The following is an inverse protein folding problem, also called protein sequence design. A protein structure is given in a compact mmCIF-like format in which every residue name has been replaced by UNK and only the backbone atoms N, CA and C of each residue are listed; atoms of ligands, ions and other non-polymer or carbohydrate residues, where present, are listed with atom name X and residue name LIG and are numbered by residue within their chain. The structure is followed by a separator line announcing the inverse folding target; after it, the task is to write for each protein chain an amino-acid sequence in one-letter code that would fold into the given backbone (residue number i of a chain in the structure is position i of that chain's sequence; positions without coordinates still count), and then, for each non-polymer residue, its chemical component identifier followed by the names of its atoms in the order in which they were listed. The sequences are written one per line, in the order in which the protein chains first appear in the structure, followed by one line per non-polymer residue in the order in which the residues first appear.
data_IF_820459275042
#
_entry.id   IF_820459275042
#
_cell.length_a   1.000
_cell.length_b   1.000
_cell.length_c   1.000
_cell.angle_alpha   90.00
_cell.angle_beta   90.00
_cell.angle_gamma   90.00
#
_symmetry.space_group_name_H-M   'P 1'
#
loop_
_entity.id
_entity.type
_entity.pdbx_description
1 polymer ?
#
# COMPACT_ATOMS: atom_id res chain seq x y z
N UNK A 1 47.45 -74.24 8.75
CA UNK A 1 46.55 -75.27 8.45
C UNK A 1 45.04 -74.72 8.84
N UNK A 2 44.04 -75.12 8.52
CA UNK A 2 43.05 -73.99 7.81
C UNK A 2 41.85 -73.53 9.19
N UNK A 3 40.64 -73.46 8.71
CA UNK A 3 39.71 -72.34 9.01
C UNK A 3 40.48 -70.72 9.78
N UNK A 4 39.35 -69.55 9.85
CA UNK A 4 38.11 -69.40 8.96
C UNK A 4 37.67 -68.35 9.37
N UNK A 5 37.10 -67.27 8.84
CA UNK A 5 36.20 -67.03 8.69
C UNK A 5 35.93 -65.17 9.40
N UNK A 6 35.75 -64.10 8.56
CA UNK A 6 34.67 -63.16 8.70
C UNK A 6 35.05 -62.09 8.10
N UNK A 7 34.36 -61.26 7.01
CA UNK A 7 33.69 -59.89 7.06
C UNK A 7 34.87 -59.03 7.09
N UNK A 8 34.74 -57.98 5.45
CA UNK A 8 33.93 -56.96 5.47
C UNK A 8 34.63 -56.27 3.69
N UNK A 9 33.55 -56.70 2.89
CA UNK A 9 33.51 -55.84 1.49
C UNK A 9 33.12 -54.49 1.47
N UNK A 10 34.50 -53.39 1.44
CA UNK A 10 34.26 -52.76 1.03
C UNK A 10 34.77 -51.93 -0.52
N UNK A 11 33.74 -51.94 -1.18
CA UNK A 11 33.99 -51.90 -3.07
C UNK A 11 33.91 -49.92 -2.95
N UNK A 12 35.31 -49.81 -3.11
CA UNK A 12 35.28 -48.57 -3.32
C UNK A 12 35.08 -48.02 -5.11
N UNK A 13 33.86 -46.99 -4.65
CA UNK A 13 33.53 -46.21 -5.75
C UNK A 13 33.50 -45.40 -5.89
N UNK A 14 33.87 -44.66 -7.32
CA UNK A 14 34.67 -43.59 -7.88
C UNK A 14 33.27 -41.99 -7.60
N UNK A 15 33.74 -41.30 -7.46
CA UNK A 15 33.16 -39.87 -7.26
C UNK A 15 32.96 -39.19 -8.39
N UNK A 16 31.88 -39.10 -9.41
CA UNK A 16 31.82 -38.62 -10.27
C UNK A 16 31.46 -37.23 -9.78
N UNK A 17 31.73 -35.67 -10.42
CA UNK A 17 31.95 -34.70 -9.82
C UNK A 17 30.30 -34.21 -10.16
N UNK A 18 29.82 -33.33 -9.33
CA UNK A 18 28.47 -32.86 -8.55
C UNK A 18 28.92 -31.97 -9.65
N UNK A 19 27.86 -32.12 -11.02
CA UNK A 19 27.00 -31.66 -11.67
C UNK A 19 26.64 -29.87 -11.03
N UNK A 20 26.58 -28.68 -11.63
CA UNK A 20 26.62 -27.50 -10.85
C UNK A 20 25.10 -27.31 -10.85
N UNK A 21 24.54 -27.64 -9.86
CA UNK A 21 22.90 -27.39 -9.69
C UNK A 21 23.47 -25.43 -9.44
N UNK A 22 22.62 -25.25 -10.73
CA UNK A 22 22.21 -23.69 -11.00
C UNK A 22 21.60 -23.29 -9.51
N UNK A 23 21.76 -22.04 -9.16
CA UNK A 23 21.21 -21.63 -8.27
C UNK A 23 20.04 -21.03 -8.62
N UNK A 24 18.72 -21.22 -8.75
CA UNK A 24 17.38 -20.73 -9.40
C UNK A 24 17.78 -19.35 -8.02
N UNK A 25 18.05 -18.42 -8.13
CA UNK A 25 17.96 -16.53 -7.56
C UNK A 25 16.68 -16.00 -8.21
N UNK A 26 16.10 -16.96 -7.56
CA UNK A 26 14.74 -16.01 -7.62
C UNK A 26 14.56 -15.59 -6.26
N UNK A 27 14.48 -14.20 -5.84
CA UNK A 27 14.22 -13.21 -4.81
C UNK A 27 13.31 -13.50 -4.40
N UNK A 28 12.26 -13.78 -2.93
CA UNK A 28 11.09 -14.44 -2.55
C UNK A 28 10.90 -12.41 -2.57
N UNK A 29 9.58 -12.38 -2.76
CA UNK A 29 9.10 -10.84 -2.46
C UNK A 29 7.90 -11.93 -1.39
N UNK A 30 8.80 -11.04 -0.38
CA UNK A 30 8.61 -11.04 1.50
C UNK A 30 7.27 -10.15 1.07
N UNK A 31 6.37 -10.56 1.71
CA UNK A 31 5.20 -9.76 1.43
C UNK A 31 4.78 -8.10 2.17
N UNK A 32 4.35 -7.60 1.34
CA UNK A 32 4.37 -6.01 2.04
C UNK A 32 2.92 -6.07 2.72
N UNK A 33 2.70 -6.18 4.15
CA UNK A 33 2.13 -5.53 4.74
C UNK A 33 1.05 -4.11 4.02
N UNK A 34 0.20 -4.38 3.66
CA UNK A 34 -0.37 -2.79 3.30
C UNK A 34 -0.73 -1.83 4.41
N UNK A 35 -0.01 -0.70 3.86
CA UNK A 35 0.51 0.06 5.33
C UNK A 35 -0.99 1.46 4.56
N UNK A 36 -2.08 1.59 5.26
CA UNK A 36 -2.99 2.22 4.99
C UNK A 36 -2.98 3.42 5.46
N UNK A 37 -2.16 3.90 6.62
CA UNK A 37 -2.16 5.18 7.22
C UNK A 37 -1.35 6.17 5.91
N UNK A 38 -1.52 6.97 4.75
CA UNK A 38 -1.09 7.54 4.13
C UNK A 38 -1.84 9.37 4.69
N UNK A 39 -1.19 10.31 4.37
CA UNK A 39 -1.31 11.28 4.83
C UNK A 39 -1.69 12.31 3.45
N UNK A 40 -2.65 13.24 3.86
CA UNK A 40 -2.92 14.42 2.18
C UNK A 40 -1.48 15.34 2.65
N UNK A 41 -1.12 15.77 1.58
CA UNK A 41 0.00 17.00 1.20
C UNK A 41 -0.09 17.91 2.31
N UNK A 42 -1.42 18.45 2.64
CA UNK A 42 -1.44 19.60 3.77
C UNK A 42 -0.96 18.98 5.09
N UNK A 43 -0.89 17.95 5.77
CA UNK A 43 -1.21 17.31 6.51
C UNK A 43 0.35 16.84 6.67
N UNK A 44 0.72 16.23 5.63
CA UNK A 44 2.24 15.97 5.62
C UNK A 44 3.27 17.36 6.03
N UNK A 45 2.70 18.53 5.11
CA UNK A 45 3.32 19.57 5.43
C UNK A 45 3.88 20.35 6.65
N UNK A 46 1.88 20.14 7.83
CA UNK A 46 2.09 20.67 9.28
C UNK A 46 2.75 19.73 9.78
N UNK A 47 3.10 18.62 9.71
CA UNK A 47 4.22 17.55 10.24
C UNK A 47 5.53 17.93 10.23
N UNK A 48 5.93 18.34 8.96
CA UNK A 48 7.31 18.99 8.45
C UNK A 48 7.62 19.84 9.08
N UNK A 49 6.65 20.80 8.89
CA UNK A 49 6.71 21.92 9.79
C UNK A 49 7.28 22.39 11.60
N UNK A 50 6.44 21.02 11.99
CA UNK A 50 6.99 20.85 13.42
C UNK A 50 8.31 20.38 13.53
N UNK A 51 9.04 19.99 12.81
CA UNK A 51 10.77 19.18 12.62
C UNK A 51 11.55 20.34 11.52
N UNK A 52 11.12 21.46 11.63
CA UNK A 52 11.98 22.69 10.93
C UNK A 52 11.79 22.44 9.72
N UNK A 53 11.53 21.64 8.99
CA UNK A 53 11.21 21.67 7.65
C UNK A 53 10.84 22.53 6.51
N UNK A 54 11.29 23.41 5.49
CA UNK A 54 10.74 24.47 4.85
C UNK A 54 9.48 24.06 4.13
N UNK A 55 8.64 24.19 4.16
CA UNK A 55 6.96 24.18 2.98
C UNK A 55 6.78 25.23 2.64
N UNK A 56 6.42 25.47 1.57
CA UNK A 56 5.21 27.03 1.15
C UNK A 56 4.29 27.46 2.10
N UNK A 57 3.87 28.52 2.29
CA UNK A 57 2.86 29.05 2.63
C UNK A 57 1.59 28.37 1.83
N UNK A 58 0.91 27.83 2.88
CA UNK A 58 -0.74 27.13 2.28
C UNK A 58 -2.04 27.10 3.29
N UNK A 59 -2.83 27.02 2.94
CA UNK A 59 -4.40 26.91 3.52
C UNK A 59 -4.79 26.04 3.06
N UNK A 60 -5.65 25.15 3.97
CA UNK A 60 -6.49 24.74 3.26
C UNK A 60 -8.04 24.92 2.59
N UNK A 61 -8.84 24.48 1.80
CA UNK A 61 -9.76 25.06 2.39
C UNK A 61 -10.89 23.34 1.67
N UNK A 62 -12.15 23.48 2.70
CA UNK A 62 -13.11 22.50 2.94
C UNK A 62 -14.27 22.16 2.31
N UNK A 63 -14.52 23.23 1.89
CA UNK A 63 -15.75 23.78 1.18
C UNK A 63 -15.95 25.03 -0.12
N UNK A 64 -16.72 24.52 -0.82
CA UNK A 64 -16.89 25.50 -1.75
C UNK A 64 -16.89 26.89 -1.50
N UNK A 65 -18.15 26.79 -0.77
CA UNK A 65 -18.21 28.46 -0.16
C UNK A 65 -17.31 29.33 0.67
N UNK A 66 -16.44 28.52 1.09
CA UNK A 66 -14.92 29.03 1.83
C UNK A 66 -13.77 29.83 0.90
N UNK A 67 -13.81 29.33 -0.55
CA UNK A 67 -12.87 29.06 -1.19
C UNK A 67 -11.98 30.72 -1.47
N UNK A 68 -13.26 31.68 -1.51
CA UNK A 68 -13.10 33.32 -1.94
C UNK A 68 -12.43 33.11 -0.19
N UNK A 69 -12.70 33.19 0.60
CA UNK A 69 -11.71 33.74 1.70
C UNK A 69 -10.65 33.16 2.13
N UNK A 70 -10.74 31.73 1.84
CA UNK A 70 -9.54 31.43 1.93
C UNK A 70 -8.44 31.57 1.22
N UNK A 71 -9.06 31.89 -0.33
CA UNK A 71 -7.61 32.87 -1.44
C UNK A 71 -7.45 34.06 -0.99
N UNK A 72 -8.35 35.41 -0.12
CA UNK A 72 -8.27 36.48 0.32
C UNK A 72 -6.96 36.17 1.25
N UNK A 73 -7.19 35.34 2.33
CA UNK A 73 -6.15 35.29 3.08
C UNK A 73 -4.90 34.55 3.02
N UNK A 74 -5.00 34.37 1.60
CA UNK A 74 -3.65 33.95 1.23
C UNK A 74 -2.52 35.04 0.86
N UNK A 75 -3.18 36.47 0.69
CA UNK A 75 -2.92 37.36 0.32
C UNK A 75 -1.98 37.44 -0.67
N UNK A 76 -1.74 36.72 -1.69
CA UNK A 76 -0.66 36.22 -2.57
C UNK A 76 -1.05 35.35 -3.82
N UNK A 77 -0.90 35.35 -4.69
CA UNK A 77 -0.91 34.32 -6.05
C UNK A 77 -1.13 33.08 -5.53
N UNK A 78 -1.88 31.90 -5.84
CA UNK A 78 -2.04 31.00 -5.21
C UNK A 78 -2.33 29.64 -6.41
N UNK A 79 -1.78 28.73 -5.75
CA UNK A 79 -1.66 26.99 -6.57
C UNK A 79 -2.86 26.48 -5.94
N UNK A 80 -3.76 26.43 -6.50
CA UNK A 80 -4.79 25.45 -6.24
C UNK A 80 -4.53 23.52 -6.70
N UNK A 81 -4.27 22.92 -5.66
CA UNK A 81 -4.07 21.52 -5.29
C UNK A 81 -5.32 20.71 -4.53
N UNK A 82 -5.79 20.00 -5.74
CA UNK A 82 -6.66 18.41 -5.22
C UNK A 82 -5.87 17.74 -4.13
N UNK A 83 -6.70 17.51 -3.22
CA UNK A 83 -6.00 16.65 -2.14
C UNK A 83 -6.83 15.32 -1.77
N UNK A 84 -6.34 14.63 -2.66
CA UNK A 84 -6.41 12.88 -3.65
C UNK A 84 -4.75 12.20 -2.58
N UNK A 85 -5.16 11.00 -1.84
CA UNK A 85 -3.97 10.21 -1.63
C UNK A 85 -3.52 9.05 -3.00
N UNK A 86 -3.01 9.96 -3.91
CA UNK A 86 -2.56 9.53 -4.98
C UNK A 86 -1.87 10.64 -5.89
N UNK A 87 -0.61 10.00 -6.31
CA UNK A 87 -0.10 10.80 -7.21
C UNK A 87 -0.14 10.95 -9.02
N UNK A 88 0.06 12.16 -9.59
CA UNK A 88 -0.02 12.00 -11.02
C UNK A 88 -1.13 13.09 -11.31
N UNK A 89 -1.50 13.60 -10.13
CA UNK A 89 -2.82 15.07 -9.96
C UNK A 89 -2.78 15.83 -11.00
N UNK A 90 -1.64 16.51 -11.77
CA UNK A 90 -1.63 16.99 -12.51
C UNK A 90 -2.12 17.13 -13.86
N UNK A 91 -1.96 15.30 -14.02
CA UNK A 91 -2.21 14.96 -15.63
C UNK A 91 -3.38 14.16 -15.66
N UNK A 92 -4.31 14.34 -14.47
CA UNK A 92 -5.42 13.69 -13.92
C UNK A 92 -6.55 14.02 -14.96
N UNK A 93 -7.65 13.99 -14.49
CA UNK A 93 -9.22 14.28 -15.03
C UNK A 93 -10.40 14.21 -13.74
N UNK A 94 -11.07 15.09 -13.87
CA UNK A 94 -12.23 14.70 -12.92
C UNK A 94 -13.26 14.17 -14.14
N UNK A 95 -13.49 13.47 -13.12
CA UNK A 95 -14.43 11.86 -13.80
C UNK A 95 -15.69 12.48 -14.12
N UNK A 96 -16.47 13.50 -13.29
CA UNK A 96 -18.16 14.04 -13.52
C UNK A 96 -18.16 15.17 -14.88
N UNK A 97 -16.94 15.95 -14.99
CA UNK A 97 -17.16 17.06 -15.91
C UNK A 97 -16.50 16.94 -16.99
N UNK A 98 -15.17 16.33 -16.42
CA UNK A 98 -14.22 16.32 -18.11
C UNK A 98 -13.11 17.09 -17.65
N UNK A 99 -13.15 17.85 -16.56
CA UNK A 99 -12.08 18.71 -16.16
C UNK A 99 -10.58 18.26 -16.33
N UNK A 100 -9.80 19.00 -16.64
CA UNK A 100 -8.24 18.09 -16.75
C UNK A 100 -7.25 18.80 -15.49
N UNK A 101 -6.52 18.19 -15.38
CA UNK A 101 -5.55 18.63 -14.15
C UNK A 101 -6.33 18.32 -12.91
N UNK A 102 -5.81 18.29 -11.86
CA UNK A 102 -5.85 18.65 -9.95
C UNK A 102 -4.56 19.55 -9.65
N UNK A 103 -4.21 20.60 -10.32
CA UNK A 103 -3.04 21.34 -9.63
C UNK A 103 -2.96 22.74 -11.05
N UNK A 104 -4.01 23.52 -10.57
CA UNK A 104 -4.03 25.14 -11.45
C UNK A 104 -3.14 25.62 -10.45
N UNK A 105 -2.62 26.88 -11.60
CA UNK A 105 -2.38 28.31 -11.09
C UNK A 105 -3.56 29.00 -10.85
N UNK A 106 -4.20 29.68 -9.42
CA UNK A 106 -5.29 30.34 -9.54
C UNK A 106 -4.88 31.97 -10.06
N UNK A 107 -5.41 32.47 -11.54
CA UNK A 107 -5.21 34.12 -12.09
C UNK A 107 -5.84 35.03 -11.10
N UNK A 108 -7.19 34.59 -10.44
CA UNK A 108 -7.52 35.36 -9.64
C UNK A 108 -8.28 35.04 -8.91
N UNK A 109 -9.52 35.53 -7.87
CA UNK A 109 -10.48 34.86 -6.55
C UNK A 109 -11.51 34.47 -7.48
N UNK A 110 -11.96 35.00 -8.58
CA UNK A 110 -13.02 34.47 -9.14
C UNK A 110 -12.91 32.96 -10.15
N UNK A 111 -11.62 32.96 -10.58
CA UNK A 111 -10.93 31.38 -10.82
C UNK A 111 -10.37 30.89 -9.92
N UNK A 112 -10.48 31.13 -8.49
CA UNK A 112 -9.93 30.16 -7.64
C UNK A 112 -11.56 29.75 -7.39
N UNK A 113 -12.47 30.22 -6.97
CA UNK A 113 -14.04 29.60 -6.83
C UNK A 113 -14.30 28.80 -8.24
N UNK A 114 -13.98 29.05 -9.05
CA UNK A 114 -14.07 28.35 -10.44
C UNK A 114 -13.82 27.18 -10.20
N UNK A 115 -12.30 26.84 -10.23
CA UNK A 115 -11.63 25.79 -9.82
C UNK A 115 -12.47 24.88 -8.78
N UNK A 116 -12.91 25.65 -7.60
CA UNK A 116 -13.11 24.58 -6.20
C UNK A 116 -14.54 24.06 -6.94
N UNK A 117 -15.49 25.24 -7.59
CA UNK A 117 -16.50 24.42 -8.31
C UNK A 117 -16.33 23.03 -9.05
N UNK A 118 -15.40 22.97 -9.69
CA UNK A 118 -15.06 22.08 -10.94
C UNK A 118 -14.09 20.79 -9.96
N UNK A 119 -13.75 20.94 -8.87
CA UNK A 119 -12.64 20.00 -8.19
C UNK A 119 -13.63 19.33 -7.21
N UNK A 120 -13.65 20.15 -6.35
CA UNK A 120 -14.61 19.97 -5.01
C UNK A 120 -15.98 19.02 -4.99
N UNK A 121 -15.33 18.13 -4.30
CA UNK A 121 -17.18 16.80 -4.17
C UNK A 121 -16.97 16.33 -5.12
N UNK A 122 -15.73 15.86 -6.07
CA UNK A 122 -16.07 15.14 -7.23
C UNK A 122 -15.03 14.49 -7.13
N UNK A 123 -14.66 13.87 -8.40
CA UNK A 123 -13.59 12.33 -8.08
C UNK A 123 -12.03 12.60 -9.21
N UNK A 124 -11.24 12.78 -8.46
CA UNK A 124 -9.93 12.82 -9.82
C UNK A 124 -9.76 11.68 -10.08
N UNK A 125 -9.65 11.19 -11.37
CA UNK A 125 -8.77 10.07 -12.07
C UNK A 125 -7.33 10.12 -12.31
N UNK A 126 -6.41 9.51 -11.94
CA UNK A 126 -4.93 9.55 -12.31
C UNK A 126 -4.29 7.93 -12.75
N UNK A 127 -3.46 8.10 -13.31
CA UNK A 127 -2.78 6.48 -14.05
C UNK A 127 -2.55 5.84 -12.39
N UNK A 128 -2.29 6.23 -11.12
CA UNK A 128 -2.16 5.94 -9.90
C UNK A 128 -3.77 5.08 -8.93
N UNK A 129 -4.53 5.81 -9.75
CA UNK A 129 -5.62 5.39 -8.77
C UNK A 129 -6.71 4.76 -9.99
N UNK A 130 -6.71 4.62 -11.45
CA UNK A 130 -7.43 3.71 -12.40
C UNK A 130 -8.65 4.21 -12.48
N UNK A 131 -9.52 3.85 -13.19
CA UNK A 131 -11.08 3.83 -13.46
C UNK A 131 -11.99 4.65 -12.24
N UNK A 132 -11.41 4.24 -11.17
CA UNK A 132 -12.65 4.19 -10.02
C UNK A 132 -12.16 5.85 -9.44
N UNK A 133 -10.40 6.07 -9.54
CA UNK A 133 -10.61 7.45 -9.37
C UNK A 133 -10.73 7.72 -7.37
N UNK A 134 -10.64 8.94 -6.94
CA UNK A 134 -10.64 9.05 -5.48
C UNK A 134 -11.17 10.22 -5.40
N UNK A 135 -11.99 10.41 -4.37
CA UNK A 135 -12.93 11.74 -3.85
C UNK A 135 -12.38 12.83 -3.75
N UNK A 136 -12.10 14.08 -4.33
CA UNK A 136 -11.54 15.28 -4.02
C UNK A 136 -12.01 16.08 -2.68
N UNK A 137 -12.31 15.82 -1.35
CA UNK A 137 -12.76 16.35 -0.36
C UNK A 137 -12.35 17.61 -0.09
N UNK A 138 -11.55 18.05 -0.23
CA UNK A 138 -10.56 19.61 0.14
C UNK A 138 -9.80 19.56 -0.94
N UNK A 139 -9.17 21.38 -0.95
CA UNK A 139 -8.24 21.90 -1.93
C UNK A 139 -7.32 22.31 -1.01
N UNK A 140 -5.88 22.53 -1.59
CA UNK A 140 -4.61 22.70 -0.53
C UNK A 140 -4.51 24.36 -2.07
N UNK A 141 -4.46 25.47 -0.83
CA UNK A 141 -4.16 26.82 -2.08
C UNK A 141 -2.81 26.63 -1.48
N UNK A 142 -1.63 27.00 -1.82
CA UNK A 142 -0.48 27.21 -1.92
C UNK A 142 0.43 28.13 -2.35
N UNK A 143 1.01 29.23 -1.69
CA UNK A 143 1.92 30.66 -2.31
C UNK A 143 2.53 30.09 -3.81
N UNK A 144 2.22 30.49 -4.83
CA UNK A 144 2.94 30.83 -6.18
C UNK A 144 4.24 31.16 -5.91
N UNK A 145 5.05 30.13 -6.31
CA UNK A 145 6.62 30.38 -6.53
C UNK A 145 7.31 30.00 -7.59
N UNK A 146 7.82 30.52 -7.97
CA UNK A 146 9.17 30.02 -9.34
C UNK A 146 10.47 29.11 -9.26
N UNK A 147 9.98 28.19 -9.48
CA UNK A 147 10.99 27.01 -9.10
C UNK A 147 12.39 27.33 -9.91
N UNK A 148 13.75 27.26 -9.88
CA UNK A 148 14.96 27.31 -10.23
C UNK A 148 14.97 26.05 -10.95
N UNK A 149 15.05 25.08 -9.90
CA UNK A 149 15.49 23.72 -10.08
C UNK A 149 15.06 22.78 -9.16
N UNK A 150 14.56 21.64 -9.79
CA UNK A 150 13.57 20.88 -8.86
C UNK A 150 14.54 19.54 -8.96
N UNK A 151 14.69 18.82 -7.43
CA UNK A 151 15.48 17.65 -7.23
C UNK A 151 13.96 16.85 -6.57
N UNK A 152 14.83 15.25 -6.49
CA UNK A 152 14.21 14.21 -6.35
C UNK A 152 14.96 13.91 -5.28
N UNK A 153 13.73 13.70 -3.55
CA UNK A 153 14.45 13.04 -2.09
C UNK A 153 13.22 11.78 -1.72
N UNK A 154 14.03 10.96 -1.08
CA UNK A 154 13.17 9.87 -0.49
C UNK A 154 14.17 9.54 0.36
N UNK A 155 12.89 8.89 1.98
CA UNK A 155 13.93 8.08 2.61
C UNK A 155 12.54 6.75 3.11
N UNK A 156 13.27 5.74 3.05
CA UNK A 156 12.68 4.42 3.31
C UNK A 156 13.30 2.94 3.88
N UNK A 157 13.05 2.35 4.76
CA UNK A 157 13.54 1.70 5.08
C UNK A 157 13.87 0.38 3.84
N UNK A 158 15.13 0.20 3.49
CA UNK A 158 15.75 -0.71 2.47
C UNK A 158 15.59 -1.95 3.41
N UNK A 159 15.52 -2.95 2.90
CA UNK A 159 15.14 -4.59 3.70
C UNK A 159 16.87 -5.41 2.84
N UNK A 160 17.41 -4.63 1.71
CA UNK A 160 18.47 -5.23 1.60
C UNK A 160 19.82 -4.62 2.71
N UNK A 161 19.50 -3.30 2.56
CA UNK A 161 20.41 -2.72 3.73
C UNK A 161 20.20 -3.00 5.21
N UNK A 162 19.06 -3.52 5.76
CA UNK A 162 18.96 -3.74 6.94
C UNK A 162 18.25 -2.41 7.45
N UNK A 163 17.92 -1.00 6.89
CA UNK A 163 17.68 -0.12 7.76
C UNK A 163 17.19 1.03 7.16
N UNK A 164 17.08 2.37 7.38
CA UNK A 164 16.71 3.35 6.72
C UNK A 164 17.97 3.77 5.36
N UNK A 165 17.41 4.18 4.40
CA UNK A 165 18.07 4.32 2.72
C UNK A 165 17.50 5.47 2.62
N UNK A 166 18.11 6.53 2.24
CA UNK A 166 17.89 7.90 1.93
C UNK A 166 18.39 7.69 -0.07
N UNK A 167 17.72 7.90 -0.63
CA UNK A 167 17.58 8.30 -2.00
C UNK A 167 17.76 9.39 -2.55
N UNK A 168 18.02 10.29 -3.30
CA UNK A 168 18.38 11.31 -4.28
C UNK A 168 18.46 11.36 -5.44
N UNK A 169 18.28 12.40 -6.24
CA UNK A 169 18.49 12.64 -7.35
C UNK A 169 18.82 14.30 -7.86
N UNK A 170 19.19 14.75 -8.53
CA UNK A 170 19.60 15.62 -9.24
C UNK A 170 18.40 16.32 -9.83
N UNK A 171 17.49 15.40 -10.48
CA UNK A 171 16.67 15.51 -11.39
C UNK A 171 14.96 15.42 -10.70
N UNK A 172 14.28 16.03 -10.91
CA UNK A 172 12.86 16.06 -10.06
C UNK A 172 11.77 16.30 -11.11
N UNK A 173 10.32 16.26 -10.55
CA UNK A 173 9.43 16.50 -11.12
C UNK A 173 8.84 15.21 -12.08
N UNK A 174 9.43 14.20 -11.79
CA UNK A 174 9.18 13.02 -12.64
C UNK A 174 9.38 12.17 -11.56
N UNK A 175 8.61 10.96 -12.47
CA UNK A 175 8.56 9.51 -11.48
C UNK A 175 9.90 8.66 -11.15
N UNK A 176 10.73 8.43 -9.76
CA UNK A 176 11.85 8.28 -9.65
C UNK A 176 12.23 6.67 -10.31
N UNK A 177 10.92 5.86 -10.96
CA UNK A 177 11.23 4.79 -11.34
C UNK A 177 11.70 5.12 -12.81
N UNK A 178 11.19 6.36 -13.24
CA UNK A 178 11.24 6.68 -14.52
C UNK A 178 12.89 6.99 -14.98
N UNK A 179 12.93 7.90 -13.95
CA UNK A 179 15.02 8.46 -14.28
C UNK A 179 15.26 7.09 -13.47
N UNK A 180 15.07 6.36 -13.05
CA UNK A 180 16.29 4.86 -12.82
C UNK A 180 16.33 4.22 -13.99
N UNK A 181 14.99 4.03 -14.73
CA UNK A 181 15.19 3.96 -16.17
C UNK A 181 15.93 3.86 -16.80
N UNK A 182 15.98 5.34 -17.31
CA UNK A 182 16.64 6.13 -18.15
C UNK A 182 18.11 6.27 -17.51
N UNK A 183 18.06 6.48 -16.63
CA UNK A 183 20.14 6.57 -16.41
C UNK A 183 19.72 5.96 -14.17
N UNK A 184 20.10 4.76 -14.24
CA UNK A 184 20.45 4.48 -12.95
C UNK A 184 21.52 5.30 -11.94
N UNK A 185 22.42 5.63 -12.90
CA UNK A 185 23.40 6.55 -12.01
C UNK A 185 23.01 8.35 -11.78
N UNK A 186 21.86 8.34 -11.90
CA UNK A 186 20.88 9.38 -11.43
C UNK A 186 20.58 9.66 -10.27
N UNK A 187 20.97 8.00 -9.68
CA UNK A 187 20.14 7.88 -8.67
C UNK A 187 21.04 7.67 -7.15
N UNK A 188 21.14 8.74 -6.85
CA UNK A 188 22.24 8.32 -5.42
C UNK A 188 21.33 7.58 -3.76
N UNK A 189 22.27 6.76 -3.69
CA UNK A 189 21.92 5.73 -2.41
C UNK A 189 22.98 6.00 -1.34
N UNK A 190 21.99 6.39 0.00
CA UNK A 190 22.73 6.85 1.05
C UNK A 190 22.27 5.71 2.61
N UNK A 191 22.42 4.29 2.67
CA UNK A 191 21.91 4.11 3.91
C UNK A 191 22.81 4.62 4.64
N UNK A 192 21.83 4.50 5.99
CA UNK A 192 22.28 5.39 7.12
C UNK A 192 22.00 3.86 8.20
N UNK A 193 22.70 3.91 9.05
CA UNK A 193 22.60 3.44 10.39
C UNK A 193 21.90 3.84 11.43
N UNK A 194 20.93 2.87 11.48
CA UNK A 194 19.55 3.39 12.42
C UNK A 194 20.12 3.62 13.51
N UNK A 195 21.11 3.16 14.44
CA UNK A 195 21.42 3.37 15.59
C UNK A 195 22.66 4.84 15.84
N UNK A 196 23.08 5.34 14.72
CA UNK A 196 23.71 6.53 14.83
C UNK A 196 22.65 7.45 14.33
N UNK A 197 21.84 7.07 13.62
CA UNK A 197 20.71 8.22 12.62
C UNK A 197 21.73 9.14 12.04
N UNK A 198 21.23 9.49 11.16
CA UNK A 198 21.49 10.71 9.69
C UNK A 198 22.42 11.93 11.03
N UNK A 199 23.94 11.98 10.61
CA UNK A 199 24.69 13.41 10.88
C UNK A 199 24.43 14.54 9.82
N UNK A 200 24.55 15.55 10.26
CA UNK A 200 24.55 16.60 9.75
C UNK A 200 25.67 16.45 8.09
N UNK A 201 26.92 15.84 8.67
CA UNK A 201 27.42 15.83 7.11
C UNK A 201 26.90 14.68 6.13
N UNK A 202 26.32 13.98 6.79
CA UNK A 202 26.00 13.15 5.48
C UNK A 202 24.55 13.90 5.35
N UNK A 203 23.92 14.57 5.64
CA UNK A 203 22.81 15.51 4.93
C UNK A 203 23.37 16.56 4.16
N UNK A 204 24.02 17.30 4.69
CA UNK A 204 24.94 18.06 3.56
C UNK A 204 25.75 16.89 2.34
N UNK A 205 26.60 15.97 2.74
CA UNK A 205 27.06 15.28 1.50
C UNK A 205 25.78 15.08 0.21
N UNK A 206 24.44 14.77 1.06
CA UNK A 206 23.23 14.11 0.21
C UNK A 206 23.03 15.99 -0.76
N UNK A 207 22.89 16.39 0.07
CA UNK A 207 22.22 18.12 -0.29
C UNK A 207 23.14 18.41 -1.86
N UNK A 208 24.22 18.44 -1.54
CA UNK A 208 25.36 18.48 -2.22
C UNK A 208 25.35 17.27 -4.02
N UNK A 209 25.04 16.54 -2.90
CA UNK A 209 25.72 15.24 -4.49
C UNK A 209 24.03 15.65 -4.83
N UNK A 210 22.60 16.02 -4.64
CA UNK A 210 21.67 16.27 -5.13
C UNK A 210 21.93 17.68 -6.17
N UNK A 211 22.98 18.27 -5.87
CA UNK A 211 23.01 19.26 -6.98
C UNK A 211 22.73 20.76 -6.42
N UNK A 212 22.07 20.79 -4.91
CA UNK A 212 22.40 22.16 -4.05
C UNK A 212 23.63 22.88 -4.13
N UNK A 213 24.42 23.51 -3.88
CA UNK A 213 25.67 24.46 -3.75
C UNK A 213 25.38 25.38 -2.63
N UNK A 214 26.68 25.93 -2.18
CA UNK A 214 26.49 27.44 -1.21
C UNK A 214 25.80 27.14 0.12
N UNK A 215 25.16 28.07 0.02
CA UNK A 215 24.15 28.20 1.17
C UNK A 215 22.88 27.04 1.31
N UNK A 216 22.08 27.13 0.01
CA UNK A 216 21.38 26.54 -0.50
C UNK A 216 21.30 24.81 0.01
N UNK A 217 22.81 24.84 -0.27
CA UNK A 217 23.11 23.05 0.11
C UNK A 217 22.93 23.03 2.06
N UNK A 218 23.66 24.29 2.72
CA UNK A 218 23.12 24.08 3.92
C UNK A 218 21.62 23.99 4.48
N UNK A 219 20.62 24.57 3.63
CA UNK A 219 19.04 24.61 3.77
C UNK A 219 18.40 23.41 3.33
N UNK A 220 19.05 22.56 2.59
CA UNK A 220 18.85 21.74 1.81
C UNK A 220 19.01 20.35 2.83
N UNK A 221 20.42 20.65 3.44
CA UNK A 221 21.15 20.00 4.70
C UNK A 221 19.76 19.87 5.63
N UNK A 222 19.74 20.84 6.34
CA UNK A 222 18.94 21.02 7.93
C UNK A 222 17.51 20.52 7.19
N UNK A 223 16.94 20.83 5.75
CA UNK A 223 15.77 19.91 5.71
C UNK A 223 15.25 18.86 5.56
N UNK A 224 16.58 18.14 4.86
CA UNK A 224 17.21 16.49 5.01
C UNK A 224 17.39 16.08 5.89
N UNK A 225 18.42 16.40 7.16
CA UNK A 225 17.93 16.48 8.52
C UNK A 225 16.45 16.31 9.46
N UNK A 226 15.81 17.27 9.26
CA UNK A 226 14.49 17.14 9.50
C UNK A 226 13.18 16.07 8.97
N UNK A 227 13.72 15.98 7.92
CA UNK A 227 12.38 14.85 7.57
C UNK A 227 13.01 13.09 7.20
N UNK A 228 14.52 13.21 7.63
CA UNK A 228 15.06 12.14 8.76
C UNK A 228 14.56 11.71 10.11
N UNK A 229 14.53 12.72 11.04
CA UNK A 229 13.32 13.18 11.87
C UNK A 229 12.06 12.97 12.18
N UNK A 230 11.51 13.03 10.94
CA UNK A 230 9.95 12.78 10.32
C UNK A 230 9.94 11.38 10.15
N UNK A 231 11.01 10.68 9.39
CA UNK A 231 11.11 9.30 9.26
C UNK A 231 10.98 8.55 10.43
N UNK A 232 12.12 8.54 11.23
CA UNK A 232 11.94 7.88 12.41
C UNK A 232 11.38 8.34 13.35
N UNK A 233 10.93 9.58 14.09
CA UNK A 233 10.31 10.01 15.09
C UNK A 233 8.51 9.61 15.10
N UNK A 234 8.33 9.61 13.72
CA UNK A 234 7.07 9.35 13.38
C UNK A 234 6.53 7.80 12.63
N UNK A 235 7.57 6.95 12.45
CA UNK A 235 7.25 5.72 12.51
C UNK A 235 7.10 5.58 10.71
N UNK A 236 7.56 6.62 9.87
CA UNK A 236 7.16 6.29 8.35
C UNK A 236 7.65 5.21 7.88
N UNK A 237 7.16 4.58 6.94
CA UNK A 237 7.53 3.61 6.31
C UNK A 237 8.26 4.15 4.82
N UNK A 238 7.81 5.24 4.48
CA UNK A 238 8.13 6.12 3.45
C UNK A 238 7.87 7.46 3.69
N UNK A 239 8.96 8.51 2.81
CA UNK A 239 8.72 10.02 3.13
C UNK A 239 9.72 10.13 1.86
N UNK A 240 8.40 10.56 0.52
CA UNK A 240 8.94 11.05 -0.70
C UNK A 240 8.81 12.33 -1.13
N UNK A 241 9.50 13.25 -1.28
CA UNK A 241 9.48 14.88 -1.98
C UNK A 241 9.55 14.59 -3.18
N UNK A 242 8.72 15.36 -4.37
CA UNK A 242 8.82 15.49 -5.28
C UNK A 242 8.13 16.34 -5.89
N UNK A 243 8.36 17.82 -6.19
CA UNK A 243 10.10 17.91 -6.28
C UNK A 243 10.29 18.84 -4.91
N UNK A 244 11.93 18.17 -4.30
CA UNK A 244 12.67 19.00 -3.68
C UNK A 244 13.27 20.22 -3.90
N UNK A 245 12.71 21.36 -3.88
CA UNK A 245 12.91 22.52 -4.87
C UNK A 245 13.82 23.70 -4.44
N UNK A 246 14.45 24.39 -5.34
CA UNK A 246 15.32 25.60 -5.20
C UNK A 246 14.51 26.62 -5.89
N UNK A 247 14.31 27.90 -4.98
CA UNK A 247 13.42 28.82 -5.90
C UNK A 247 13.99 29.79 -6.49
N UNK A 248 13.58 30.83 -7.47
CA UNK A 248 14.32 31.99 -7.93
C UNK A 248 14.44 33.11 -7.01
N UNK A 249 14.19 32.80 -5.73
CA UNK A 249 14.75 33.66 -4.92
C UNK A 249 15.60 33.09 -3.52
N UNK A 250 15.84 31.65 -4.15
CA UNK A 250 17.16 31.45 -3.31
C UNK A 250 16.72 30.21 -2.07
N UNK A 251 15.43 30.37 -1.32
CA UNK A 251 14.71 29.66 -0.93
C UNK A 251 14.71 27.57 -1.17
N UNK A 252 15.14 27.08 -0.33
CA UNK A 252 14.66 25.82 -0.67
C UNK A 252 13.45 25.01 0.17
N UNK A 253 12.97 24.72 -0.86
CA UNK A 253 11.70 24.46 -0.16
C UNK A 253 11.29 23.07 -0.78
N UNK A 254 10.60 21.50 0.34
CA UNK A 254 9.90 20.89 0.15
C UNK A 254 7.94 21.38 -0.90
N UNK A 255 8.24 20.92 -1.62
CA UNK A 255 7.02 21.56 -2.98
C UNK A 255 5.61 20.80 -2.67
N UNK A 256 5.90 19.20 -3.01
CA UNK A 256 4.80 18.13 -2.60
C UNK A 256 5.75 16.80 -2.35
N UNK A 257 4.78 16.10 -1.02
CA UNK A 257 5.28 14.95 -0.50
C UNK A 257 4.52 14.13 -0.33
N UNK A 258 4.67 12.79 -0.43
CA UNK A 258 3.59 11.42 -0.47
C UNK A 258 4.83 10.88 0.75
N UNK A 259 3.74 10.81 1.90
CA UNK A 259 3.80 10.15 3.66
C UNK A 259 3.27 8.74 3.61
N UNK A 260 4.27 7.90 3.81
CA UNK A 260 3.51 6.40 4.50
C UNK A 260 3.82 6.15 5.44
N UNK A 261 2.77 5.25 6.44
CA UNK A 261 3.82 5.69 8.02
C UNK A 261 3.09 3.75 8.50
N UNK A 262 3.85 3.44 9.43
CA UNK A 262 3.72 1.94 10.02
C UNK A 262 2.33 1.89 10.64
N UNK A 263 1.43 1.21 10.27
CA UNK A 263 0.16 1.25 10.96
C UNK A 263 0.43 0.15 12.45
N UNK A 264 1.29 -0.54 12.34
CA UNK A 264 2.19 -1.31 13.54
C UNK A 264 2.40 -0.44 14.22
N UNK A 265 2.79 0.62 13.95
CA UNK A 265 3.01 1.96 15.43
C UNK A 265 2.15 2.78 15.54
N UNK A 266 0.77 2.66 15.12
CA UNK A 266 -0.41 3.18 15.36
C UNK A 266 -0.30 3.41 17.26
N UNK A 267 -0.75 2.61 17.92
CA UNK A 267 -0.55 2.51 19.63
C UNK A 267 0.08 3.67 20.09
N UNK A 268 1.05 4.11 19.63
CA UNK A 268 2.04 5.16 20.10
C UNK A 268 1.92 6.98 18.90
N UNK A 269 1.31 6.82 18.21
CA UNK A 269 1.16 7.72 17.13
C UNK A 269 -0.61 7.55 16.87
N UNK A 270 -0.95 7.87 18.26
CA UNK A 270 -2.47 8.35 18.01
C UNK A 270 -3.15 9.20 17.43
N UNK A 271 -2.89 10.61 17.48
CA UNK A 271 -2.57 12.32 17.05
C UNK A 271 -2.22 11.99 15.38
N UNK A 272 -1.52 11.21 14.55
CA UNK A 272 -0.93 11.00 13.47
C UNK A 272 -2.55 9.68 13.28
N UNK A 273 -2.37 8.89 13.28
CA UNK A 273 -3.33 7.76 12.92
C UNK A 273 -5.36 8.67 13.18
N UNK A 274 -5.12 9.29 13.80
CA UNK A 274 -6.38 10.29 13.77
C UNK A 274 -6.69 10.81 13.01
N UNK A 275 -5.39 11.38 11.94
CA UNK A 275 -6.12 12.27 10.48
C UNK A 275 -6.21 11.14 9.35
N UNK A 276 -6.34 9.58 9.56
CA UNK A 276 -6.48 8.92 8.43
C UNK A 276 -7.70 9.04 7.62
N UNK A 277 -7.97 9.23 6.54
CA UNK A 277 -8.91 9.44 5.35
C UNK A 277 -9.45 8.36 4.64
N UNK A 278 -10.21 7.42 5.42
CA UNK A 278 -11.00 6.15 4.77
C UNK A 278 -11.93 7.10 3.45
N UNK A 279 -12.10 7.95 3.13
CA UNK A 279 -12.86 8.35 1.94
C UNK A 279 -12.25 7.84 0.92
N UNK A 280 -10.62 8.14 0.72
CA UNK A 280 -10.06 7.72 -0.03
C UNK A 280 -8.97 6.00 -0.37
N UNK A 281 -9.97 5.26 0.88
CA UNK A 281 -9.95 3.74 0.55
C UNK A 281 -10.84 2.83 -0.09
N UNK A 282 -10.50 1.73 -0.30
CA UNK A 282 -11.55 0.96 -0.31
C UNK A 282 -12.46 0.85 0.68
N UNK A 283 -14.00 1.15 0.87
CA UNK A 283 -14.76 0.39 1.74
C UNK A 283 -14.78 -0.66 2.19
N UNK A 284 -14.46 -2.07 1.16
CA UNK A 284 -14.20 -3.21 1.77
C UNK A 284 -12.83 -3.44 2.61
N UNK A 285 -11.66 -2.88 2.16
CA UNK A 285 -10.68 -2.83 3.10
C UNK A 285 -10.97 -2.55 4.58
N UNK A 286 -11.49 -1.13 4.46
CA UNK A 286 -12.04 -0.50 5.41
C UNK A 286 -12.86 -1.45 6.86
N UNK A 287 -14.16 -1.95 5.77
CA UNK A 287 -14.84 -2.60 6.54
C UNK A 287 -14.00 -4.13 7.43
N UNK A 288 -13.20 -4.68 6.39
CA UNK A 288 -12.28 -5.52 7.05
C UNK A 288 -11.54 -5.43 8.21
N UNK A 289 -11.03 -4.08 8.10
CA UNK A 289 -10.30 -3.93 9.45
C UNK A 289 -10.47 -3.89 10.22
N UNK A 290 -12.19 -3.17 10.58
CA UNK A 290 -12.52 -3.29 11.54
C UNK A 290 -12.75 -4.73 12.40
N UNK A 291 -12.43 -5.60 11.89
CA UNK A 291 -12.80 -6.87 12.11
C UNK A 291 -11.37 -7.71 12.04
N UNK A 292 -9.98 -7.22 12.33
CA UNK A 292 -9.04 -7.26 11.90
C UNK A 292 -8.69 -8.54 11.06
N UNK A 293 -9.39 -8.31 9.74
CA UNK A 293 -9.34 -8.89 8.74
C UNK A 293 -8.28 -8.17 7.78
N UNK A 294 -7.41 -8.88 7.38
CA UNK A 294 -6.26 -8.92 5.76
C UNK A 294 -7.31 -8.98 4.83
N UNK A 295 -7.67 -7.88 4.39
CA UNK A 295 -8.29 -7.70 3.42
C UNK A 295 -7.55 -7.36 1.82
N UNK A 296 -7.77 -7.48 0.55
CA UNK A 296 -7.32 -6.76 -0.40
C UNK A 296 -8.27 -6.72 -1.49
N UNK A 297 -8.90 -5.96 -2.01
CA UNK A 297 -9.55 -5.71 -3.56
C UNK A 297 -8.97 -6.25 -4.48
N UNK A 298 -9.40 -7.02 -5.75
CA UNK A 298 -9.17 -7.07 -7.01
C UNK A 298 -10.20 -7.46 -7.94
N UNK A 299 -9.66 -7.10 -8.94
CA UNK A 299 -10.92 -7.00 -10.20
C UNK A 299 -11.14 -8.46 -11.16
N UNK A 300 -11.15 -9.41 -10.37
CA UNK A 300 -11.48 -10.83 -10.54
C UNK A 300 -12.96 -11.00 -9.64
N UNK A 301 -13.38 -12.45 -10.21
CA UNK A 301 -14.93 -12.80 -10.14
C UNK A 301 -15.27 -14.12 -8.98
N UNK A 302 -14.02 -14.38 -8.50
CA UNK A 302 -13.78 -16.01 -7.38
C UNK A 302 -13.43 -15.38 -6.22
N UNK A 303 -14.35 -15.02 -5.26
CA UNK A 303 -13.71 -14.19 -3.87
C UNK A 303 -13.08 -15.90 -2.97
N UNK A 304 -11.99 -14.97 -2.32
CA UNK A 304 -10.93 -16.27 -1.37
C UNK A 304 -11.67 -15.61 0.06
N UNK A 305 -11.69 -16.51 0.90
CA UNK A 305 -11.53 -17.32 2.22
C UNK A 305 -10.80 -17.85 2.63
N UNK A 306 -9.22 -17.28 3.71
CA UNK A 306 -8.40 -18.54 3.53
C UNK A 306 -7.60 -17.96 5.17
N UNK A 307 -6.83 -18.89 5.59
CA UNK A 307 -6.14 -18.52 6.77
C UNK A 307 -4.66 -19.13 6.39
N UNK A 308 -4.01 -17.73 6.90
CA UNK A 308 -2.83 -17.63 6.72
C UNK A 308 -2.50 -17.25 5.11
N UNK A 309 -1.78 -15.72 5.37
CA UNK A 309 -1.52 -15.03 4.22
C UNK A 309 -0.18 -15.99 3.45
N UNK A 310 0.25 -16.66 3.56
CA UNK A 310 0.77 -17.32 2.51
C UNK A 310 -0.17 -18.51 1.53
N UNK A 311 -1.19 -19.17 2.41
CA UNK A 311 -2.29 -20.16 1.87
C UNK A 311 -2.98 -19.03 0.51
N UNK A 312 -3.98 -18.01 1.70
CA UNK A 312 -4.33 -16.85 0.80
C UNK A 312 -3.59 -16.70 -0.80
N UNK A 313 -2.66 -16.39 -0.83
CA UNK A 313 -1.81 -16.22 -2.27
C UNK A 313 -1.85 -17.52 -2.89
N UNK A 314 -0.97 -18.58 -2.37
CA UNK A 314 -1.52 -19.85 -2.96
C UNK A 314 -2.75 -19.83 -3.63
N UNK A 315 -3.76 -19.83 -2.66
CA UNK A 315 -4.91 -20.06 -3.53
C UNK A 315 -5.53 -18.99 -4.69
N UNK A 316 -5.29 -17.87 -4.63
CA UNK A 316 -5.12 -17.44 -5.96
C UNK A 316 -4.56 -17.17 -6.75
N UNK A 317 -3.27 -17.79 -6.81
CA UNK A 317 -2.44 -18.11 -7.61
C UNK A 317 -3.06 -19.23 -8.69
N UNK A 318 -3.28 -20.05 -7.49
CA UNK A 318 -3.87 -21.57 -8.29
C UNK A 318 -5.66 -21.32 -8.96
N UNK A 319 -6.47 -20.02 -8.45
CA UNK A 319 -7.19 -19.37 -9.37
C UNK A 319 -7.19 -19.56 -10.45
N UNK A 320 -6.24 -18.72 -10.53
CA UNK A 320 -5.31 -17.85 -11.75
C UNK A 320 -4.73 -19.09 -12.97
N UNK A 321 -4.04 -20.33 -12.48
CA UNK A 321 -3.75 -21.58 -12.88
C UNK A 321 -4.75 -21.97 -13.65
N UNK A 322 -5.72 -22.23 -13.21
CA UNK A 322 -7.00 -22.31 -13.75
C UNK A 322 -8.25 -21.79 -14.84
N UNK A 323 -7.26 -20.49 -15.29
CA UNK A 323 -8.11 -20.30 -15.86
C UNK A 323 -9.58 -18.71 -14.88
N UNK A 324 -9.12 -18.66 -13.94
CA UNK A 324 -9.61 -17.84 -12.70
C UNK A 324 -9.58 -16.28 -12.73
N UNK A 325 -10.24 -15.34 -12.05
CA UNK A 325 -9.90 -14.35 -11.97
C UNK A 325 -9.90 -14.26 -10.34
N UNK A 326 -8.98 -14.21 -9.32
CA UNK A 326 -9.50 -13.84 -7.85
C UNK A 326 -10.03 -12.67 -7.59
N UNK A 327 -10.66 -12.31 -6.76
CA UNK A 327 -11.94 -10.87 -6.46
C UNK A 327 -11.36 -10.31 -5.40
N UNK A 328 -10.29 -11.21 -4.56
CA UNK A 328 -9.60 -10.53 -3.80
C UNK A 328 -8.55 -11.35 -3.06
N UNK A 329 -7.65 -11.32 -2.48
CA UNK A 329 -7.02 -11.39 -1.11
C UNK A 329 -7.80 -11.20 0.39
N UNK A 330 -8.09 -12.38 0.72
CA UNK A 330 -8.41 -12.23 2.06
C UNK A 330 -7.82 -13.42 3.15
N UNK A 331 -7.05 -12.89 4.37
CA UNK A 331 -6.83 -13.61 5.46
C UNK A 331 -7.85 -13.27 6.32
N UNK A 332 -8.29 -14.58 7.28
CA UNK A 332 -8.86 -14.02 8.44
C UNK A 332 -7.52 -14.59 9.78
N UNK A 333 -6.72 -14.97 9.46
CA UNK A 333 -5.88 -15.36 10.81
C UNK A 333 -6.00 -16.56 11.17
N UNK A 334 -4.98 -16.58 12.19
CA UNK A 334 -5.34 -18.12 13.12
C UNK A 334 -5.78 -17.83 14.02
N UNK A 335 -6.88 -17.05 14.92
CA UNK A 335 -7.63 -16.29 15.46
C UNK A 335 -8.92 -16.24 15.41
N UNK A 336 -9.48 -15.90 14.16
CA UNK A 336 -10.94 -16.54 13.69
C UNK A 336 -11.58 -16.81 14.65
N UNK A 337 -12.68 -15.46 14.69
CA UNK A 337 -13.98 -16.17 15.12
C UNK A 337 -15.28 -16.05 14.45
N UNK A 338 -16.35 -15.97 15.14
CA UNK A 338 -17.64 -16.35 14.33
C UNK A 338 -17.88 -14.74 13.54
N UNK A 339 -17.40 -14.21 14.85
CA UNK A 339 -18.07 -12.37 14.18
C UNK A 339 -17.54 -12.18 12.92
N UNK A 340 -15.89 -11.89 12.79
CA UNK A 340 -14.96 -11.95 12.15
C UNK A 340 -15.05 -12.74 10.75
N UNK A 341 -15.65 -14.34 10.99
CA UNK A 341 -15.99 -15.22 9.48
C UNK A 341 -17.27 -14.42 9.27
N UNK A 342 -18.30 -13.87 9.99
CA UNK A 342 -19.54 -13.03 9.29
C UNK A 342 -19.11 -12.07 8.56
N UNK A 343 -18.22 -11.43 9.21
CA UNK A 343 -18.07 -10.19 8.73
C UNK A 343 -17.54 -10.17 7.10
N UNK A 344 -16.69 -10.93 6.89
CA UNK A 344 -15.10 -11.78 5.89
C UNK A 344 -16.49 -11.99 4.91
N UNK A 345 -17.86 -12.63 5.02
CA UNK A 345 -18.78 -13.30 4.35
C UNK A 345 -19.83 -12.28 3.79
N UNK A 346 -20.23 -11.34 4.61
CA UNK A 346 -20.28 -10.01 4.33
C UNK A 346 -20.05 -9.51 3.24
N UNK A 347 -18.40 -9.26 3.55
CA UNK A 347 -17.69 -8.31 2.12
C UNK A 347 -18.06 -8.85 1.06
N UNK A 348 -17.34 -10.50 0.96
CA UNK A 348 -17.60 -11.11 -0.23
C UNK A 348 -18.88 -11.36 -0.75
N UNK A 349 -19.77 -11.34 0.04
CA UNK A 349 -20.89 -11.60 -0.57
C UNK A 349 -21.90 -10.45 -0.79
N UNK A 350 -21.19 -9.24 -0.26
CA UNK A 350 -21.70 -8.11 -1.06
C UNK A 350 -20.77 -7.16 -2.43
N UNK A 351 -20.01 -7.88 -2.38
CA UNK A 351 -18.97 -7.63 -4.23
C UNK A 351 -19.77 -7.66 -5.22
N UNK A 352 -20.46 -6.88 -5.76
CA UNK A 352 -20.86 -7.28 -6.89
C UNK A 352 -19.96 -8.17 -8.45
N UNK A 353 -18.73 -7.83 -8.11
CA UNK A 353 -17.91 -8.65 -9.10
C UNK A 353 -17.94 -10.08 -8.84
N UNK A 354 -17.84 -10.26 -7.89
CA UNK A 354 -18.09 -11.65 -7.37
C UNK A 354 -18.85 -12.73 -7.65
N UNK A 355 -18.75 -13.90 -8.59
CA UNK A 355 -19.53 -15.17 -8.76
C UNK A 355 -19.61 -15.86 -8.24
N UNK A 356 -18.24 -16.14 -7.41
CA UNK A 356 -18.31 -17.54 -6.81
C UNK A 356 -17.63 -17.18 -5.25
N UNK A 357 -17.26 -17.85 -4.33
CA UNK A 357 -17.13 -17.66 -3.27
C UNK A 357 -16.08 -19.15 -2.37
N UNK A 358 -14.78 -19.38 -2.47
CA UNK A 358 -13.59 -20.18 -2.04
C UNK A 358 -13.37 -19.92 -0.84
N UNK A 359 -13.61 -20.79 -0.11
CA UNK A 359 -13.11 -21.04 1.12
C UNK A 359 -12.19 -21.69 1.65
N UNK A 360 -10.55 -21.56 1.74
CA UNK A 360 -10.25 -23.04 1.81
C UNK A 360 -8.86 -22.75 3.02
N UNK A 361 -9.15 -23.73 3.85
CA UNK A 361 -8.60 -23.54 5.68
C UNK A 361 -7.85 -24.37 5.60
N UNK A 362 -6.96 -24.31 6.23
CA UNK A 362 -5.61 -25.27 6.54
C UNK A 362 -5.45 -25.01 7.97
N UNK A 363 -6.65 -26.19 9.33
CA UNK A 363 -6.36 -26.23 9.75
C UNK A 363 -5.10 -26.40 11.32
N UNK A 364 -4.95 -25.64 11.60
CA UNK A 364 -3.50 -26.10 12.84
C UNK A 364 -4.11 -25.78 14.24
N UNK A 365 -3.86 -24.43 14.79
CA UNK A 365 -4.33 -24.13 15.49
C UNK A 365 -6.09 -23.80 15.50
N UNK A 366 -6.10 -23.48 14.69
CA UNK A 366 -7.81 -23.25 14.23
C UNK A 366 -8.09 -24.33 14.10
N UNK A 367 -9.51 -24.83 14.63
CA UNK A 367 -10.05 -26.07 14.37
C UNK A 367 -10.78 -26.05 12.94
N UNK A 368 -11.13 -26.99 12.26
CA UNK A 368 -11.94 -27.26 11.31
C UNK A 368 -13.62 -27.27 11.77
N UNK A 369 -13.97 -27.51 12.35
CA UNK A 369 -15.34 -27.47 13.14
C UNK A 369 -15.92 -25.92 13.87
N UNK A 370 -14.81 -25.25 14.30
CA UNK A 370 -14.92 -24.08 14.60
C UNK A 370 -15.45 -22.88 12.99
N UNK A 371 -14.48 -23.59 12.36
CA UNK A 371 -14.63 -22.21 10.55
C UNK A 371 -15.89 -22.86 10.29
N UNK A 372 -16.25 -24.46 10.62
CA UNK A 372 -17.40 -24.72 10.37
C UNK A 372 -18.68 -24.04 10.09
N UNK A 373 -18.69 -24.13 11.68
CA UNK A 373 -19.83 -23.58 12.39
C UNK A 373 -20.09 -22.13 12.28
N UNK A 374 -18.90 -21.20 12.12
CA UNK A 374 -19.05 -19.47 11.86
C UNK A 374 -19.33 -20.00 10.11
N UNK A 375 -19.04 -20.17 9.57
CA UNK A 375 -19.36 -20.42 7.97
C UNK A 375 -20.89 -20.68 7.89
N UNK A 376 -21.76 -21.79 8.67
CA UNK A 376 -22.88 -21.95 8.72
C UNK A 376 -23.74 -20.68 9.43
N UNK A 377 -23.23 -20.13 10.41
CA UNK A 377 -23.85 -19.04 10.98
C UNK A 377 -24.07 -17.95 10.20
N UNK A 378 -22.59 -17.77 9.55
CA UNK A 378 -22.96 -16.68 8.48
C UNK A 378 -23.35 -16.70 7.44
N UNK A 379 -23.90 -17.59 7.43
CA UNK A 379 -24.72 -18.03 5.76
C UNK A 379 -26.78 -18.24 6.30
N UNK A 380 -26.38 -18.40 7.86
CA UNK A 380 -28.22 -18.11 8.46
C UNK A 380 -28.22 -16.29 8.38
N UNK A 381 -27.15 -15.76 9.12
CA UNK A 381 -27.42 -14.19 9.36
C UNK A 381 -27.16 -13.69 8.27
N UNK A 382 -26.16 -13.57 6.57
CA UNK A 382 -26.66 -13.20 6.31
C UNK A 382 -27.60 -13.39 4.27
N UNK A 383 -27.22 -14.73 4.80
CA UNK A 383 -27.62 -15.41 3.35
C UNK A 383 -26.63 -15.82 2.66
N UNK A 384 -27.01 -16.73 1.32
CA UNK A 384 -26.36 -17.30 0.41
C UNK A 384 -26.88 -17.07 -0.93
N UNK A 385 -26.04 -16.30 -1.63
CA UNK A 385 -26.55 -15.84 -3.25
C UNK A 385 -25.43 -15.99 -4.38
N UNK A 386 -24.27 -16.71 -3.70
CA UNK A 386 -23.45 -16.82 -4.44
C UNK A 386 -22.71 -18.19 -4.10
N UNK A 387 -22.50 -19.21 -5.43
CA UNK A 387 -22.09 -20.68 -4.79
C UNK A 387 -20.83 -20.50 -4.18
N UNK A 388 -20.67 -21.38 -2.89
CA UNK A 388 -20.11 -22.01 -2.00
C UNK A 388 -19.32 -22.95 -2.27
N UNK A 389 -17.81 -22.93 -2.70
CA UNK A 389 -17.03 -24.05 -2.72
C UNK A 389 -16.20 -24.06 -1.39
N UNK A 390 -16.24 -25.33 -0.35
CA UNK A 390 -15.01 -25.17 0.94
C UNK A 390 -14.21 -26.35 0.74
N UNK A 391 -13.25 -25.88 0.92
CA UNK A 391 -11.93 -26.97 1.51
C UNK A 391 -11.02 -26.93 2.71
N UNK A 392 -11.64 -28.08 3.58
CA UNK A 392 -11.11 -28.06 5.09
C UNK A 392 -10.49 -29.50 5.55
N UNK A 393 -9.30 -28.60 5.55
CA UNK A 393 -7.97 -29.76 5.95
C UNK A 393 -7.29 -29.73 7.26
N UNK A 394 -6.92 -30.43 8.68
CA UNK A 394 -6.25 -30.43 9.43
C UNK A 394 -7.52 -30.62 10.55
N UNK A 395 -7.00 -30.12 11.74
CA UNK A 395 -7.65 -30.25 13.09
C UNK A 395 -8.96 -30.18 13.10
N UNK A 396 -9.90 -31.37 13.58
CA UNK A 396 -11.22 -31.92 13.58
C UNK A 396 -11.93 -31.80 12.02
N UNK A 397 -11.38 -31.89 11.08
CA UNK A 397 -12.00 -31.79 9.79
C UNK A 397 -13.11 -32.87 9.77
N UNK A 398 -13.08 -34.47 10.25
CA UNK A 398 -14.16 -34.77 9.27
C UNK A 398 -15.51 -33.83 10.64
N UNK A 399 -15.46 -33.78 11.64
CA UNK A 399 -16.64 -33.12 12.54
C UNK A 399 -16.56 -32.02 11.33
N UNK A 400 -16.08 -31.14 11.08
CA UNK A 400 -16.10 -29.61 10.25
C UNK A 400 -16.90 -30.09 9.15
N UNK A 401 -16.74 -31.36 8.42
CA UNK A 401 -17.04 -31.97 7.18
C UNK A 401 -18.67 -31.96 7.39
N UNK A 402 -18.91 -32.77 8.29
CA UNK A 402 -20.24 -33.32 9.27
C UNK A 402 -21.22 -32.00 9.12
N UNK A 403 -20.66 -30.82 10.14
CA UNK A 403 -21.28 -29.66 10.36
C UNK A 403 -21.99 -29.15 8.86
N UNK A 404 -21.15 -28.96 8.28
CA UNK A 404 -21.51 -28.36 6.47
C UNK A 404 -22.40 -29.49 6.00
N UNK A 405 -22.30 -30.06 5.87
CA UNK A 405 -23.13 -31.50 5.37
C UNK A 405 -24.53 -31.55 5.97
N UNK A 406 -24.73 -31.66 7.51
CA UNK A 406 -25.92 -31.61 8.16
C UNK A 406 -26.40 -29.69 7.77
N UNK A 407 -26.21 -29.32 7.84
CA UNK A 407 -26.66 -27.69 7.72
C UNK A 407 -27.83 -27.74 6.07
N UNK A 408 -27.91 -28.87 5.25
CA UNK A 408 -28.35 -28.47 3.80
C UNK A 408 -28.30 -27.65 3.56
N UNK A 409 -27.22 -26.62 3.62
CA UNK A 409 -26.72 -25.65 2.85
C UNK A 409 -26.09 -25.80 1.10
N UNK A 410 -26.56 -25.19 0.38
CA UNK A 410 -25.78 -25.46 -0.89
C UNK A 410 -24.13 -25.05 -0.89
N UNK A 411 -23.33 -26.17 -0.66
CA UNK A 411 -21.88 -25.79 -0.20
C UNK A 411 -21.10 -27.30 -0.87
N UNK A 412 -20.06 -27.10 -1.65
CA UNK A 412 -19.70 -28.15 -1.85
C UNK A 412 -18.08 -28.34 -1.62
N UNK A 413 -18.47 -29.68 -0.33
CA UNK A 413 -17.07 -29.79 0.27
C UNK A 413 -16.03 -30.07 -0.59
N UNK A 414 -14.71 -30.23 -0.63
CA UNK A 414 -13.57 -30.50 -0.93
C UNK A 414 -12.36 -31.16 -0.17
N UNK A 415 -11.47 -31.96 -0.32
CA UNK A 415 -10.55 -32.44 0.12
C UNK A 415 -9.23 -32.11 -0.50
N UNK A 416 -8.91 -32.02 -1.97
CA UNK A 416 -8.05 -31.49 -2.91
C UNK A 416 -8.31 -30.50 -2.80
N UNK A 417 -7.24 -29.73 -3.15
CA UNK A 417 -6.79 -28.46 -3.14
C UNK A 417 -6.91 -27.76 -4.97
N UNK A 418 -6.24 -28.69 -5.29
CA UNK A 418 -7.24 -28.37 -6.89
C UNK A 418 -8.33 -28.41 -7.26
N UNK A 419 -8.66 -29.66 -7.11
CA UNK A 419 -9.93 -30.25 -7.74
C UNK A 419 -11.20 -28.70 -6.87
N UNK A 420 -10.76 -28.48 -5.77
CA UNK A 420 -11.86 -27.49 -5.62
C UNK A 420 -12.00 -25.69 -6.09
N UNK A 421 -10.50 -25.75 -6.00
CA UNK A 421 -10.13 -24.59 -7.17
C UNK A 421 -10.47 -24.39 -8.48
N UNK A 422 -10.45 -25.59 -9.54
CA UNK A 422 -11.19 -25.59 -10.52
C UNK A 422 -12.77 -25.62 -10.57
N UNK A 423 -13.31 -26.15 -9.04
CA UNK A 423 -14.46 -25.83 -9.10
C UNK A 423 -15.47 -24.57 -8.87
N UNK A 424 -14.38 -23.87 -8.38
CA UNK A 424 -14.44 -22.33 -7.70
C UNK A 424 -14.29 -21.47 -9.24
N UNK A 425 -13.94 -21.84 -10.09
CA UNK A 425 -13.51 -21.10 -11.49
C UNK A 425 -14.48 -21.40 -12.19
N UNK A 426 -15.02 -22.53 -12.34
CA UNK A 426 -16.50 -23.97 -12.88
C UNK A 426 -17.43 -22.58 -12.23
N UNK A 427 -17.54 -22.59 -11.41
CA UNK A 427 -18.97 -22.11 -10.70
C UNK A 427 -18.91 -20.10 -10.72
N UNK A 428 -17.66 -19.78 -11.45
CA UNK A 428 -17.52 -18.33 -10.92
C UNK A 428 -18.30 -17.74 -12.88
N UNK A 429 -18.52 -18.74 -13.66
CA UNK A 429 -18.66 -18.75 -15.06
C UNK A 429 -19.78 -17.73 -15.64
#
# INVERSE_FOLDING_TARGET
MAFSTLRQATSVAARAPFASRTALSGSNPMKNQKRFLNLHEYQSMEVFNKFGVAVPKFMVCKSQGEMGNVYDAMGTDVVVKSQVLAGGRGLGHVKENGFQGGVHVAKDKAHAVDLADKMMGKTLVTKQTGETGKPINSLLLVEKFEIKSERYFAILMDRSAGGPLVIGSKTGGTSIEDIAAADPTAIIKMPIDIMQGMSSAQAKQMAEQMGFTGAQADDAAKSILGLYKVFIECDCTMVEINPFAELSDGRVIVCDAKVGFDDNASFRHQDLHSKRDVSQEDSREVAAKEFDLNYIGLDGSVACMVNGAGLAMATMDLLKLFGGEPANFLDVGGAANEESITAAFKILQGDPNVKSIFINIFGGIMRCDVIANGVVAAIKNVGLSKPLIVRLVGTNVDEGKRIINESKLQVEAFDDFTEAAKKAVEMAK
#
